data_IF_249220036997
#
_entry.id   IF_249220036997
#
_cell.length_a   1.000
_cell.length_b   1.000
_cell.length_c   1.000
_cell.angle_alpha   90.00
_cell.angle_beta   90.00
_cell.angle_gamma   90.00
#
_symmetry.space_group_name_H-M   'P 1'
#
loop_
_entity.id
_entity.type
_entity.pdbx_description
1 polymer ?
#
# COMPACT_ATOMS: atom_id res chain seq x y z
N UNK A 1 -4.14 17.28 15.79
CA UNK A 1 -3.53 18.05 14.88
C UNK A 1 -1.97 17.12 14.69
N UNK A 2 -1.27 16.13 13.96
CA UNK A 2 -0.14 15.97 14.14
C UNK A 2 1.24 16.47 13.28
N UNK A 3 2.07 17.27 14.02
CA UNK A 3 2.67 17.76 12.73
C UNK A 3 2.65 19.09 12.63
N UNK A 4 1.37 19.97 12.62
CA UNK A 4 0.70 20.73 12.12
C UNK A 4 -0.09 20.50 11.02
N UNK A 5 -0.37 18.82 10.86
CA UNK A 5 -0.90 18.35 9.57
C UNK A 5 -2.33 17.97 10.35
N UNK A 6 -3.63 17.88 9.64
CA UNK A 6 -4.89 17.62 10.29
C UNK A 6 -5.11 15.70 10.23
N UNK A 7 -4.55 15.01 10.79
CA UNK A 7 -4.16 13.56 10.85
C UNK A 7 -5.34 13.09 12.10
N UNK A 8 -5.86 12.46 12.11
CA UNK A 8 -6.89 11.68 13.34
C UNK A 8 -5.26 10.79 14.33
N UNK A 9 -5.27 10.98 15.45
CA UNK A 9 -4.07 10.60 16.11
C UNK A 9 -4.48 9.05 16.17
N UNK A 10 -3.32 7.65 16.35
CA UNK A 10 -3.54 6.65 16.40
C UNK A 10 -3.94 6.32 17.30
N UNK A 11 -3.70 6.79 18.61
CA UNK A 11 -3.55 6.85 20.35
C UNK A 11 -4.33 6.92 21.07
N UNK A 12 -4.36 6.38 22.08
CA UNK A 12 -5.67 7.62 22.84
C UNK A 12 -4.80 6.16 24.21
N UNK A 13 -3.94 6.95 24.99
CA UNK A 13 -3.42 6.52 26.02
C UNK A 13 -2.35 5.64 25.63
N UNK A 14 -2.07 4.85 25.70
CA UNK A 14 -0.96 3.25 25.73
C UNK A 14 -1.85 2.20 24.36
N UNK A 15 -3.10 2.78 24.15
CA UNK A 15 -3.55 1.93 22.32
C UNK A 15 -3.57 2.87 22.29
N UNK A 16 -3.49 1.88 19.98
CA UNK A 16 -3.54 2.55 18.94
C UNK A 16 -4.61 1.69 18.31
N UNK A 17 -5.20 1.90 17.36
CA UNK A 17 -5.99 1.43 16.44
C UNK A 17 -7.46 2.29 16.36
N UNK A 18 -7.08 3.93 17.00
CA UNK A 18 -8.23 4.79 17.05
C UNK A 18 -7.84 5.09 15.30
N UNK A 19 -6.91 5.47 14.99
CA UNK A 19 -7.41 5.87 13.34
C UNK A 19 -7.74 5.16 12.61
N UNK A 20 -7.19 3.84 12.40
CA UNK A 20 -8.10 2.59 11.63
C UNK A 20 -9.70 2.42 11.93
N UNK A 21 -9.96 2.87 13.06
CA UNK A 21 -11.47 2.57 13.30
C UNK A 21 -12.16 4.17 12.87
N UNK A 22 -11.86 4.65 12.95
CA UNK A 22 -11.89 6.19 12.07
C UNK A 22 -12.34 6.46 10.76
N UNK A 23 -11.46 5.44 10.20
CA UNK A 23 -11.09 5.92 8.26
C UNK A 23 -11.67 4.73 8.08
N UNK A 24 -11.17 3.23 8.38
CA UNK A 24 -11.62 2.16 7.82
C UNK A 24 -13.18 1.32 8.76
N UNK A 25 -13.27 1.38 9.73
CA UNK A 25 -14.69 1.06 10.61
C UNK A 25 -15.50 1.81 10.52
N UNK A 26 -15.69 2.90 10.81
CA UNK A 26 -16.15 3.89 10.73
C UNK A 26 -16.93 4.58 9.14
N UNK A 27 -15.76 4.99 8.60
CA UNK A 27 -15.75 5.50 7.31
C UNK A 27 -15.98 7.00 7.53
N UNK A 28 -16.10 8.09 6.42
CA UNK A 28 -16.59 9.25 6.44
C UNK A 28 -15.31 10.28 7.30
N UNK A 29 -14.53 9.50 7.52
CA UNK A 29 -13.88 10.11 8.79
C UNK A 29 -13.22 11.48 8.05
N UNK A 30 -12.66 12.76 9.23
CA UNK A 30 -12.11 14.25 8.43
C UNK A 30 -10.89 13.78 7.80
N UNK A 31 -10.08 12.39 7.45
CA UNK A 31 -9.46 12.25 6.73
C UNK A 31 -9.72 11.78 5.36
N UNK A 32 -11.10 11.25 5.11
CA UNK A 32 -11.69 11.43 3.98
C UNK A 32 -11.74 12.31 3.29
N UNK A 33 -11.42 11.78 1.90
CA UNK A 33 -11.60 13.06 0.40
C UNK A 33 -13.04 13.03 -0.78
N UNK A 34 -12.79 10.99 -0.85
CA UNK A 34 -13.84 10.64 -1.28
C UNK A 34 -13.94 8.94 -0.94
N UNK A 35 -14.95 8.87 -0.74
CA UNK A 35 -15.38 7.17 -0.42
C UNK A 35 -16.73 6.94 -1.06
N UNK A 36 -17.29 5.54 -1.56
CA UNK A 36 -17.85 4.71 -1.83
C UNK A 36 -18.67 4.54 -0.42
N UNK A 37 -19.79 4.77 -0.10
CA UNK A 37 -20.35 4.25 0.95
C UNK A 37 -21.61 2.75 0.97
N UNK A 38 -21.09 2.47 1.50
CA UNK A 38 -21.98 1.03 1.92
C UNK A 38 -22.73 0.83 3.13
N UNK A 39 -24.24 0.15 3.08
CA UNK A 39 -25.51 0.39 3.89
C UNK A 39 -25.99 -0.49 4.19
N UNK A 40 -25.86 -1.12 5.66
CA UNK A 40 -27.03 -2.04 6.65
C UNK A 40 -28.12 -2.11 5.98
N UNK A 41 -28.71 -1.49 5.36
CA UNK A 41 -30.35 -1.76 5.16
C UNK A 41 -30.65 -2.34 3.73
N UNK A 42 -29.75 -2.18 2.87
CA UNK A 42 -30.06 -3.22 1.76
C UNK A 42 -28.99 -3.73 0.89
N UNK A 43 -29.06 -5.41 1.39
CA UNK A 43 -28.23 -5.95 0.59
C UNK A 43 -27.29 -5.94 -0.70
N UNK A 44 -28.10 -5.16 -1.91
CA UNK A 44 -28.08 -5.02 -2.71
C UNK A 44 -26.37 -3.58 -2.81
N UNK A 45 -26.43 -2.87 -1.51
CA UNK A 45 -25.30 -1.64 -1.11
C UNK A 45 -24.58 -2.09 0.07
N UNK A 46 -24.12 -3.44 0.16
CA UNK A 46 -23.06 -4.55 0.67
C UNK A 46 -22.04 -4.45 -0.32
N UNK A 47 -20.91 -4.06 0.41
CA UNK A 47 -19.31 -4.37 -0.12
C UNK A 47 -18.91 -5.21 -0.53
N UNK A 48 -19.50 -6.26 -1.05
CA UNK A 48 -19.44 -7.58 -2.00
C UNK A 48 -17.70 -7.92 -2.53
N UNK A 49 -17.31 -6.74 -2.75
CA UNK A 49 -15.99 -6.95 -3.32
C UNK A 49 -14.82 -6.83 -1.98
N UNK A 50 -15.31 -5.75 -1.00
CA UNK A 50 -13.68 -6.48 0.00
C UNK A 50 -14.34 -7.67 0.49
N UNK A 51 -15.31 -8.28 1.16
CA UNK A 51 -15.87 -9.71 1.40
C UNK A 51 -15.16 -10.71 0.42
N UNK A 52 -15.23 -10.75 -0.78
CA UNK A 52 -14.62 -12.10 -1.82
C UNK A 52 -13.02 -11.49 -1.43
N UNK A 53 -12.30 -10.31 -1.61
CA UNK A 53 -11.19 -10.49 -2.22
C UNK A 53 -10.07 -10.28 -1.10
N UNK A 54 -10.90 -9.95 0.12
CA UNK A 54 -9.98 -9.74 1.09
C UNK A 54 -10.45 -10.81 2.75
N UNK A 55 -11.94 -11.13 2.12
CA UNK A 55 -12.62 -12.39 3.27
C UNK A 55 -12.97 -11.75 4.32
N UNK A 56 -13.08 -12.52 5.61
CA UNK A 56 -13.99 -12.33 6.23
C UNK A 56 -12.84 -12.84 7.93
N UNK A 57 -12.01 -13.40 7.40
CA UNK A 57 -11.20 -13.60 8.99
C UNK A 57 -10.07 -14.43 8.34
N UNK A 58 -9.03 -14.60 8.93
CA UNK A 58 -7.78 -15.73 9.02
C UNK A 58 -8.48 -17.17 9.02
N UNK A 59 -9.74 -17.77 9.21
CA UNK A 59 -10.26 -18.62 8.79
C UNK A 59 -11.06 -18.92 7.45
N UNK A 60 -11.87 -17.93 6.90
CA UNK A 60 -12.00 -17.30 5.55
C UNK A 60 -11.54 -16.62 5.06
N UNK A 61 -10.20 -16.64 4.86
CA UNK A 61 -9.47 -15.60 3.45
C UNK A 61 -10.26 -15.23 2.72
N UNK A 62 -9.46 -14.37 1.95
CA UNK A 62 -10.21 -14.11 0.40
C UNK A 62 -9.53 -14.74 -0.53
N UNK A 63 -9.89 -14.24 -1.84
CA UNK A 63 -9.04 -14.75 -2.87
C UNK A 63 -7.57 -13.57 -2.99
N UNK A 64 -7.28 -12.57 -2.45
CA UNK A 64 -6.16 -11.98 -1.96
C UNK A 64 -5.51 -12.29 -0.26
N UNK A 65 -4.62 -12.79 -0.42
CA UNK A 65 -3.60 -12.93 1.19
C UNK A 65 -2.28 -12.68 0.73
N UNK A 66 -1.98 -12.28 2.03
CA UNK A 66 -0.76 -11.91 2.52
C UNK A 66 0.12 -12.55 2.27
N UNK A 67 1.13 -12.11 0.75
CA UNK A 67 2.13 -12.97 0.68
C UNK A 67 3.09 -13.94 2.10
N UNK A 68 4.01 -14.38 1.96
CA UNK A 68 5.44 -14.76 2.75
C UNK A 68 5.90 -14.13 2.94
N UNK A 69 6.23 -13.59 2.28
CA UNK A 69 7.43 -12.07 2.37
C UNK A 69 6.95 -11.52 3.58
N UNK A 70 5.41 -10.84 3.10
CA UNK A 70 4.54 -9.94 4.04
C UNK A 70 4.62 -10.43 5.32
N UNK A 71 3.88 -11.71 5.45
CA UNK A 71 3.49 -11.95 6.70
C UNK A 71 3.96 -12.27 8.01
N UNK A 72 5.46 -12.56 7.46
CA UNK A 72 6.82 -13.11 8.60
C UNK A 72 7.19 -11.76 8.68
N UNK A 73 7.04 -10.46 8.36
CA UNK A 73 7.91 -9.50 8.37
C UNK A 73 8.44 -9.41 9.72
N UNK A 74 6.89 -8.63 10.52
CA UNK A 74 7.32 -7.71 11.74
C UNK A 74 8.23 -9.10 12.93
N UNK A 75 7.94 -10.25 12.52
CA UNK A 75 9.05 -11.01 13.46
C UNK A 75 10.15 -10.94 13.30
N UNK A 76 10.75 -10.63 11.98
CA UNK A 76 12.42 -10.74 11.83
C UNK A 76 12.94 -9.07 12.91
N UNK A 77 14.03 -9.81 12.92
CA UNK A 77 14.88 -7.94 14.07
C UNK A 77 15.16 -7.02 12.93
N UNK A 78 14.92 -7.56 11.66
CA UNK A 78 14.66 -5.72 10.48
C UNK A 78 13.73 -6.47 9.60
N UNK A 79 12.65 -6.05 9.86
CA UNK A 79 11.60 -5.74 8.97
C UNK A 79 12.20 -5.51 7.52
N UNK A 80 11.29 -6.62 5.99
CA UNK A 80 11.73 -6.08 5.20
C UNK A 80 10.81 -4.54 4.51
N UNK A 81 9.25 -4.30 4.63
CA UNK A 81 8.22 -3.76 4.63
C UNK A 81 8.43 -2.61 5.85
N UNK A 82 8.17 -3.16 6.84
CA UNK A 82 7.78 -2.13 7.70
C UNK A 82 9.15 -1.54 8.62
N UNK A 83 8.95 -0.36 9.21
CA UNK A 83 10.61 -0.11 9.51
C UNK A 83 10.66 -0.35 11.19
N UNK A 84 9.70 -1.07 11.95
CA UNK A 84 9.61 -1.49 12.94
C UNK A 84 8.97 -2.65 13.39
N UNK A 85 8.95 -3.65 14.56
CA UNK A 85 7.84 -4.37 14.91
C UNK A 85 6.49 -3.62 15.53
N UNK A 86 6.81 -2.29 15.84
CA UNK A 86 6.02 -1.65 16.62
C UNK A 86 5.29 -0.61 15.69
N UNK A 87 5.39 -0.90 14.15
CA UNK A 87 4.72 -0.30 13.45
C UNK A 87 2.99 -0.33 13.18
N UNK A 88 2.03 0.21 13.79
CA UNK A 88 0.79 -0.08 13.54
C UNK A 88 0.02 -0.58 12.44
N UNK A 89 0.69 -0.18 11.68
CA UNK A 89 0.31 -0.83 10.54
C UNK A 89 0.14 -1.84 9.41
N UNK A 90 1.23 -2.78 10.20
CA UNK A 90 0.98 -4.30 10.09
C UNK A 90 0.05 -4.90 10.82
N UNK A 91 -0.12 -4.55 11.92
CA UNK A 91 -1.44 -5.13 12.46
C UNK A 91 -2.90 -4.67 12.22
N UNK A 92 -3.19 -3.55 11.41
CA UNK A 92 -4.19 -2.94 10.87
C UNK A 92 -4.31 -3.38 9.52
N UNK A 93 -2.86 -4.18 9.01
CA UNK A 93 -3.30 -4.42 7.77
C UNK A 93 -3.11 -6.15 7.93
N UNK A 94 -2.78 -6.99 8.33
CA UNK A 94 -2.50 -8.16 8.56
C UNK A 94 -3.08 -8.44 9.93
N UNK A 95 -3.89 -9.81 10.00
CA UNK A 95 -4.65 -10.51 11.20
C UNK A 95 -3.81 -11.90 11.21
N UNK A 96 -2.69 -12.29 12.43
CA UNK A 96 -2.22 -13.49 12.33
C UNK A 96 -3.24 -14.11 13.15
N UNK A 97 -3.88 -15.20 12.99
CA UNK A 97 -4.56 -16.54 13.58
C UNK A 97 -3.48 -17.21 14.57
N UNK A 98 -4.09 -17.80 15.86
CA UNK A 98 -3.07 -18.64 16.56
C UNK A 98 -2.59 -19.81 15.84
N UNK A 99 -3.09 -20.35 14.73
CA UNK A 99 -2.64 -21.25 14.03
C UNK A 99 -1.46 -20.87 13.01
N UNK A 100 -1.21 -19.82 12.98
CA UNK A 100 -0.28 -19.37 11.99
C UNK A 100 -0.62 -18.87 10.92
N UNK A 101 -1.75 -19.02 10.67
CA UNK A 101 -2.82 -18.77 9.80
C UNK A 101 -2.87 -17.05 9.18
N UNK A 102 -2.78 -16.40 8.19
CA UNK A 102 -3.10 -14.80 8.27
C UNK A 102 -4.04 -13.99 7.02
N UNK A 103 -4.50 -13.51 7.31
CA UNK A 103 -5.59 -12.75 6.79
C UNK A 103 -5.66 -11.16 6.25
N UNK A 104 -6.20 -10.46 6.08
CA UNK A 104 -6.07 -9.36 5.65
C UNK A 104 -7.26 -8.70 6.52
N UNK A 105 -6.90 -7.98 7.50
CA UNK A 105 -7.94 -7.21 7.90
C UNK A 105 -8.05 -5.51 7.94
N UNK A 106 -7.28 -5.21 7.09
CA UNK A 106 -8.10 -3.47 6.46
C UNK A 106 -9.38 -4.11 5.73
N UNK A 107 -9.86 -3.32 6.64
CA UNK A 107 -11.67 -3.08 5.53
C UNK A 107 -12.64 -4.55 6.26
N UNK A 108 -11.62 -5.78 6.60
CA UNK A 108 -12.19 -6.46 6.77
C UNK A 108 -12.69 -6.79 8.52
N UNK A 109 -11.93 -5.60 9.51
CA UNK A 109 -12.67 -6.01 10.62
C UNK A 109 -13.08 -3.96 10.87
N UNK A 110 -13.86 -4.08 11.71
CA UNK A 110 -14.40 -2.69 12.30
C UNK A 110 -13.54 -1.79 13.17
N UNK A 111 -12.49 -2.78 13.96
CA UNK A 111 -11.66 -1.95 14.99
C UNK A 111 -10.76 -2.88 15.23
N UNK A 112 -9.63 -2.27 15.12
CA UNK A 112 -8.42 -2.62 16.21
C UNK A 112 -7.72 -2.01 16.81
N UNK A 113 -7.17 -2.61 18.47
CA UNK A 113 -6.93 -2.39 19.10
C UNK A 113 -5.27 -2.80 19.57
N UNK A 114 -4.39 -1.71 19.52
CA UNK A 114 -3.18 -2.67 19.54
C UNK A 114 -2.31 -1.30 20.44
N UNK A 115 -1.63 -2.58 21.52
CA UNK A 115 -0.73 -2.67 22.51
C UNK A 115 0.31 -3.29 22.69
N UNK A 116 1.43 -2.14 23.16
CA UNK A 116 2.71 -2.77 23.28
C UNK A 116 3.00 -3.13 24.86
N UNK A 117 3.52 -4.63 24.75
CA UNK A 117 3.53 -5.37 26.08
C UNK A 117 4.94 -5.72 26.09
N UNK A 118 5.58 -5.14 26.84
CA UNK A 118 6.97 -5.29 27.36
C UNK A 118 7.60 -5.12 25.87
N UNK A 119 9.01 -5.97 25.09
CA UNK A 119 9.46 -6.36 23.93
C UNK A 119 8.61 -6.77 22.89
N UNK A 120 7.02 -6.76 22.94
CA UNK A 120 6.29 -7.14 21.93
C UNK A 120 4.93 -6.39 21.80
N UNK A 121 4.33 -6.79 20.41
CA UNK A 121 3.05 -5.98 20.18
C UNK A 121 1.63 -7.18 20.04
N UNK A 122 0.91 -6.55 20.84
CA UNK A 122 -0.34 -7.45 21.04
C UNK A 122 -1.88 -6.59 19.84
N UNK A 123 -1.96 -7.61 18.99
CA UNK A 123 -3.90 -6.72 18.45
C UNK A 123 -4.62 -7.38 18.98
N UNK A 124 -5.64 -7.02 18.98
CA UNK A 124 -6.94 -7.42 18.92
C UNK A 124 -7.64 -6.70 17.93
N UNK A 125 -8.71 -7.73 17.37
CA UNK A 125 -9.43 -7.63 16.45
C UNK A 125 -11.19 -7.53 16.87
N UNK A 126 -11.48 -6.12 16.31
CA UNK A 126 -12.57 -6.32 16.43
C UNK A 126 -13.69 -6.98 16.14
N UNK A 127 -14.97 -6.94 15.26
CA UNK A 127 -16.27 -7.86 14.60
C UNK A 127 -15.48 -7.81 13.15
N UNK A 128 -15.78 -9.13 12.50
CA UNK A 128 -15.20 -9.38 11.60
C UNK A 128 -16.52 -8.91 10.37
N UNK A 129 -16.42 -8.56 9.26
CA UNK A 129 -17.67 -8.50 8.46
C UNK A 129 -17.92 -9.98 7.83
N UNK A 130 -19.21 -10.11 7.87
CA UNK A 130 -19.79 -11.63 7.54
C UNK A 130 -19.58 -11.45 5.89
N UNK A 131 -19.33 -12.42 5.08
CA UNK A 131 -19.31 -12.58 3.74
C UNK A 131 -20.60 -11.44 3.22
N UNK A 132 -21.64 -12.05 3.74
CA UNK A 132 -23.23 -11.89 3.45
C UNK A 132 -22.99 -10.44 3.97
N UNK A 133 -22.57 -9.59 4.53
CA UNK A 133 -23.03 -8.43 5.14
C UNK A 133 -21.54 -7.42 5.48
N UNK A 134 -21.07 -6.97 4.15
CA UNK A 134 -20.17 -5.53 4.17
C UNK A 134 -20.63 -4.69 4.28
N UNK A 135 -20.23 -3.87 5.30
CA UNK A 135 -20.80 -2.15 5.17
C UNK A 135 -19.64 -1.27 5.46
N UNK A 136 -18.14 -2.02 4.84
CA UNK A 136 -17.18 -1.37 5.03
C UNK A 136 -16.89 -0.02 4.05
N UNK A 137 -16.65 1.13 3.60
CA UNK A 137 -16.64 1.96 2.93
C UNK A 137 -15.69 2.10 2.41
N UNK A 138 -15.35 2.03 1.15
CA UNK A 138 -14.31 2.07 -0.08
C UNK A 138 -13.78 3.39 -0.35
N UNK A 139 -12.41 3.79 0.15
CA UNK A 139 -11.34 5.16 0.39
C UNK A 139 -10.92 4.54 -0.84
N UNK A 140 -11.59 5.92 -1.69
CA UNK A 140 -11.00 6.22 -3.58
C UNK A 140 -9.75 7.65 -3.07
N UNK A 141 -9.80 8.52 -2.15
CA UNK A 141 -9.16 9.55 -1.76
C UNK A 141 -9.27 10.00 -0.25
N UNK A 142 -7.74 10.23 0.13
CA UNK A 142 -7.79 10.11 1.45
C UNK A 142 -6.75 11.34 1.98
N UNK A 143 -6.54 11.91 2.87
CA UNK A 143 -5.67 12.99 3.07
C UNK A 143 -4.41 12.36 2.98
N UNK A 144 -3.95 10.96 3.82
CA UNK A 144 -2.24 10.59 3.97
C UNK A 144 -1.93 10.60 1.79
N UNK A 145 -2.97 10.10 1.41
CA UNK A 145 -2.39 9.57 -0.10
C UNK A 145 -2.25 11.08 -0.53
N UNK A 146 -2.99 12.01 -0.37
CA UNK A 146 -2.64 13.13 -1.14
C UNK A 146 -1.14 14.07 -0.48
N UNK A 147 -1.00 13.88 1.10
CA UNK A 147 0.35 14.11 1.53
C UNK A 147 1.87 13.06 0.72
N UNK A 148 1.45 11.76 0.51
CA UNK A 148 2.59 11.19 0.11
C UNK A 148 2.69 11.84 -1.54
N UNK A 149 1.66 12.02 -2.03
CA UNK A 149 1.63 12.27 -3.42
C UNK A 149 2.28 14.09 -3.34
N UNK A 150 2.11 14.71 -2.59
CA UNK A 150 3.01 16.22 -2.47
C UNK A 150 4.47 15.96 -2.41
N UNK A 151 4.81 14.62 -0.50
CA UNK A 151 6.49 14.26 -1.09
C UNK A 151 7.15 13.96 -2.00
N UNK A 152 6.10 13.02 -3.19
CA UNK A 152 6.93 12.68 -4.07
C UNK A 152 7.17 13.93 -5.21
N UNK A 153 6.31 15.05 -5.59
CA UNK A 153 6.15 15.86 -5.97
C UNK A 153 7.38 16.69 -5.60
N UNK A 154 7.49 17.17 -4.70
CA UNK A 154 8.85 17.71 -3.87
C UNK A 154 10.39 17.04 -4.31
N UNK A 155 10.09 15.90 -4.42
CA UNK A 155 11.41 14.86 -4.73
C UNK A 155 11.46 15.21 -5.99
N UNK A 156 10.30 14.70 -6.97
CA UNK A 156 10.44 14.80 -8.43
C UNK A 156 10.86 16.19 -8.78
N UNK A 157 10.70 17.88 -8.01
CA UNK A 157 11.04 19.18 -8.27
C UNK A 157 12.54 18.98 -7.57
N UNK A 158 13.14 18.11 -6.98
CA UNK A 158 14.68 18.84 -6.49
C UNK A 158 15.33 18.19 -8.04
N UNK A 159 16.52 19.38 -7.70
CA UNK A 159 17.44 19.26 -8.96
C UNK A 159 18.35 17.55 -8.44
N UNK A 160 18.76 17.11 -10.08
CA UNK A 160 19.73 15.70 -9.83
C UNK A 160 20.57 15.73 -8.74
N UNK A 161 21.20 14.55 -8.03
CA UNK A 161 22.00 14.85 -7.28
C UNK A 161 23.54 15.03 -8.09
N UNK A 162 23.68 14.88 -9.13
CA UNK A 162 25.22 15.39 -9.42
C UNK A 162 25.18 16.75 -9.93
N UNK A 163 24.20 17.70 -9.53
CA UNK A 163 24.06 18.98 -10.22
C UNK A 163 24.94 19.42 -8.76
N UNK A 164 26.31 19.93 -8.91
CA UNK A 164 27.03 20.43 -7.88
C UNK A 164 26.82 22.12 -7.73
N UNK A 165 25.95 22.80 -8.42
CA UNK A 165 25.75 24.45 -7.82
C UNK A 165 25.27 24.27 -6.89
N UNK A 166 26.09 25.19 -6.33
CA UNK A 166 25.69 25.59 -4.61
C UNK A 166 23.87 26.19 -4.47
N UNK A 167 23.52 26.53 -5.00
CA UNK A 167 22.17 27.21 -5.40
C UNK A 167 21.42 25.66 -5.31
N UNK A 168 21.74 25.18 -6.22
CA UNK A 168 20.58 23.64 -6.61
C UNK A 168 20.78 22.66 -5.34
N UNK A 169 22.34 22.76 -4.71
CA UNK A 169 22.46 22.05 -3.56
C UNK A 169 21.64 22.34 -2.44
N UNK A 170 21.27 23.54 -2.21
CA UNK A 170 20.47 24.21 -0.93
C UNK A 170 18.48 24.42 -1.41
N UNK A 171 18.51 24.62 -2.73
CA UNK A 171 17.73 23.72 -3.25
C UNK A 171 17.11 22.34 -2.49
N UNK A 172 17.81 21.51 -3.25
CA UNK A 172 17.40 19.97 -3.29
C UNK A 172 17.36 19.68 -1.69
N UNK A 173 18.34 20.23 -0.66
CA UNK A 173 18.02 19.67 0.80
C UNK A 173 16.49 20.28 1.07
N UNK A 174 16.47 21.21 0.40
CA UNK A 174 15.47 22.19 1.37
C UNK A 174 13.54 21.21 0.69
N UNK A 175 13.71 20.95 -0.65
CA UNK A 175 12.75 19.64 -1.03
C UNK A 175 12.81 18.54 -0.49
N UNK A 176 13.94 17.99 -0.10
CA UNK A 176 13.98 16.66 0.45
C UNK A 176 13.46 16.75 1.89
N UNK A 177 13.87 17.75 2.52
CA UNK A 177 13.20 17.55 3.92
C UNK A 177 12.17 17.74 3.68
N UNK A 178 11.26 18.81 3.04
CA UNK A 178 9.90 18.92 2.98
C UNK A 178 9.41 17.67 2.77
N UNK A 179 9.93 16.69 1.87
CA UNK A 179 9.43 15.37 1.81
C UNK A 179 9.59 14.67 2.51
N UNK A 180 11.05 14.45 3.52
CA UNK A 180 10.84 13.56 4.47
C UNK A 180 10.00 14.13 5.72
N UNK A 181 9.64 15.73 6.17
CA UNK A 181 8.78 15.87 6.85
C UNK A 181 7.60 15.47 7.24
N UNK A 182 6.74 15.20 5.52
CA UNK A 182 6.30 14.61 5.58
C UNK A 182 5.68 12.94 5.73
N UNK A 183 6.95 12.18 4.91
CA UNK A 183 6.74 11.28 5.79
C UNK A 183 7.18 10.73 6.78
N UNK A 184 8.16 11.77 7.66
CA UNK A 184 8.33 11.08 8.62
C UNK A 184 7.06 11.35 10.04
N UNK A 185 5.98 12.54 9.20
CA UNK A 185 4.97 12.61 10.54
C UNK A 185 3.82 11.35 10.28
N UNK A 186 3.70 10.82 8.42
CA UNK A 186 2.93 9.77 8.88
C UNK A 186 3.77 8.14 9.60
N UNK A 187 4.73 8.14 9.54
CA UNK A 187 5.23 7.30 10.29
C UNK A 187 5.24 7.52 11.75
N UNK A 188 5.80 8.68 12.50
CA UNK A 188 5.34 8.81 13.49
C UNK A 188 3.87 8.63 14.26
N UNK A 189 2.75 8.87 13.58
CA UNK A 189 1.49 8.17 13.67
C UNK A 189 0.97 7.39 13.97
N UNK A 190 2.44 6.16 13.32
CA UNK A 190 2.02 4.86 12.90
C UNK A 190 3.01 3.85 13.89
N UNK A 191 3.92 4.73 14.24
CA UNK A 191 4.68 4.29 15.54
C UNK A 191 4.29 3.92 16.88
N UNK A 192 3.73 2.83 17.38
CA UNK A 192 3.51 2.22 18.53
C UNK A 192 4.87 2.20 19.54
N UNK A 193 5.59 2.44 19.30
CA UNK A 193 6.65 2.39 20.14
C UNK A 193 6.28 3.53 21.28
N UNK A 194 6.62 3.29 23.02
CA UNK A 194 6.80 4.07 24.01
C UNK A 194 8.32 5.12 23.64
N UNK A 195 9.29 4.96 22.75
CA UNK A 195 9.88 5.99 22.52
C UNK A 195 10.09 5.58 21.22
N UNK A 196 9.57 7.03 20.27
CA UNK A 196 9.02 7.62 19.26
C UNK A 196 10.72 7.03 18.02
N UNK A 197 10.88 6.64 17.00
CA UNK A 197 12.45 7.05 16.48
C UNK A 197 11.30 7.75 14.83
N UNK A 198 12.22 8.37 15.12
CA UNK A 198 12.35 9.09 13.50
C UNK A 198 13.01 8.47 12.49
N UNK A 199 12.85 8.40 11.30
CA UNK A 199 13.34 7.86 10.15
C UNK A 199 14.61 8.69 10.18
N UNK A 200 15.81 7.71 9.97
CA UNK A 200 17.31 8.92 10.00
C UNK A 200 17.59 9.45 8.32
N UNK A 201 16.72 11.04 8.65
CA UNK A 201 17.31 11.52 7.47
C UNK A 201 18.71 11.32 6.50
N UNK A 202 19.57 10.90 7.37
CA UNK A 202 20.84 11.08 6.35
C UNK A 202 20.82 9.82 5.54
N UNK A 203 19.93 8.96 6.17
CA UNK A 203 20.42 7.20 4.80
C UNK A 203 19.18 7.84 3.92
N UNK A 204 18.67 8.91 3.66
CA UNK A 204 17.61 9.37 2.21
C UNK A 204 17.96 10.89 1.97
N UNK A 205 19.16 11.02 2.17
CA UNK A 205 19.82 12.44 1.66
C UNK A 205 19.88 12.83 0.32
N UNK A 206 19.79 11.81 -0.69
CA UNK A 206 19.96 11.60 -1.74
C UNK A 206 18.53 11.58 -2.77
N UNK A 207 17.83 12.38 -3.55
CA UNK A 207 17.24 12.42 -4.43
C UNK A 207 16.56 11.00 -4.57
N UNK A 208 17.70 10.03 -5.44
CA UNK A 208 16.75 8.80 -5.41
C UNK A 208 16.48 8.34 -4.17
N UNK A 209 17.16 8.08 -2.92
CA UNK A 209 17.12 7.76 -1.66
C UNK A 209 15.45 7.87 -1.31
N UNK A 210 15.66 9.34 -1.45
CA UNK A 210 14.52 9.73 -0.78
C UNK A 210 12.68 9.32 -1.38
N UNK A 211 13.39 9.60 -2.51
CA UNK A 211 12.23 8.69 -3.74
C UNK A 211 11.64 7.32 -3.19
N UNK A 212 12.89 6.74 -3.14
CA UNK A 212 12.24 5.25 -2.47
C UNK A 212 11.67 5.03 -1.66
N UNK A 213 12.31 6.19 -0.20
CA UNK A 213 11.66 5.96 1.20
C UNK A 213 10.04 6.21 0.94
N UNK A 214 9.69 7.51 0.25
CA UNK A 214 8.39 8.08 -0.38
C UNK A 214 7.49 6.92 -1.08
N UNK A 215 7.82 6.19 -2.24
CA UNK A 215 7.36 4.84 -2.44
C UNK A 215 7.20 3.55 -1.23
N UNK A 216 8.08 3.67 -0.37
CA UNK A 216 8.01 2.89 0.42
C UNK A 216 7.05 2.63 1.59
N UNK A 217 6.95 4.07 1.99
CA UNK A 217 6.13 4.88 2.76
C UNK A 217 4.25 4.51 2.22
N UNK A 218 4.59 5.15 1.17
CA UNK A 218 3.37 4.68 0.08
C UNK A 218 2.58 2.91 -0.09
N UNK A 219 3.52 2.65 0.50
CA UNK A 219 3.53 0.47 0.05
C UNK A 219 3.00 0.40 1.80
N UNK A 220 3.41 1.00 2.64
CA UNK A 220 3.12 0.79 3.99
C UNK A 220 1.50 1.47 4.45
N UNK A 221 1.27 2.35 4.21
CA UNK A 221 0.30 3.23 4.56
C UNK A 221 -0.76 2.81 3.65
N UNK A 222 -0.93 2.81 2.43
CA UNK A 222 -1.72 2.57 1.21
C UNK A 222 -1.94 1.12 1.15
N UNK A 223 -1.26 0.02 1.36
CA UNK A 223 -1.46 -1.16 1.62
C UNK A 223 -3.03 -1.67 1.65
N UNK A 224 -3.11 -2.64 0.57
CA UNK A 224 -4.75 -3.07 0.53
C UNK A 224 -5.35 -2.39 -0.03
N UNK A 225 -5.16 -0.86 0.05
CA UNK A 225 -6.38 -0.17 -0.59
C UNK A 225 -6.52 0.83 -1.93
N UNK A 226 -5.73 -0.56 -3.01
CA UNK A 226 -5.62 -0.89 -4.64
C UNK A 226 -4.49 0.29 -5.33
N UNK A 227 -4.08 1.00 -4.33
CA UNK A 227 -3.15 1.88 -4.93
C UNK A 227 -1.87 1.55 -5.23
N UNK A 228 -1.19 0.93 -5.38
CA UNK A 228 0.07 0.04 -5.28
C UNK A 228 0.59 -0.31 -6.85
N UNK A 229 -0.15 -1.08 -7.47
CA UNK A 229 -0.35 -1.03 -8.82
C UNK A 229 0.40 0.54 -9.76
N UNK A 230 -0.94 1.24 -9.65
CA UNK A 230 -0.76 2.28 -10.09
C UNK A 230 0.61 3.13 -9.89
N UNK A 231 1.05 3.15 -8.75
CA UNK A 231 2.37 4.06 -8.17
C UNK A 231 3.35 3.06 -8.60
N UNK A 232 3.52 1.53 -8.71
CA UNK A 232 4.95 1.13 -9.65
C UNK A 232 4.95 1.57 -11.38
N UNK A 233 3.63 1.72 -11.90
CA UNK A 233 3.35 2.14 -13.44
C UNK A 233 3.76 3.35 -13.78
N UNK A 234 3.07 4.31 -12.60
CA UNK A 234 4.03 5.66 -12.32
C UNK A 234 5.27 5.72 -12.23
N UNK A 235 6.06 5.17 -11.56
CA UNK A 235 7.21 5.01 -11.04
C UNK A 235 8.16 4.60 -12.87
N UNK A 236 7.25 3.76 -13.05
CA UNK A 236 8.11 3.14 -14.20
C UNK A 236 8.15 3.86 -15.49
N UNK A 237 7.37 4.73 -15.73
CA UNK A 237 6.98 5.36 -16.42
C UNK A 237 7.81 6.92 -16.83
N UNK A 238 7.81 7.35 -15.49
CA UNK A 238 9.13 8.52 -15.00
C UNK A 238 10.44 7.83 -15.42
N UNK A 239 10.48 6.84 -14.78
CA UNK A 239 11.72 6.27 -14.83
C UNK A 239 12.45 5.73 -16.16
N UNK A 240 11.45 5.34 -17.44
CA UNK A 240 11.45 5.34 -18.44
C UNK A 240 12.08 3.57 -18.16
N UNK A 241 11.59 2.68 -17.24
CA UNK A 241 12.18 1.49 -17.01
C UNK A 241 11.23 0.37 -16.26
N UNK A 242 11.36 -0.80 -16.30
CA UNK A 242 9.98 -1.33 -15.02
C UNK A 242 11.74 -1.87 -13.94
N UNK A 243 12.47 -1.69 -13.91
CA UNK A 243 13.50 -1.70 -12.64
C UNK A 243 13.21 -1.80 -11.40
N UNK A 244 12.55 -1.08 -11.09
CA UNK A 244 12.27 -0.64 -9.59
C UNK A 244 10.28 -1.86 -9.40
N UNK A 245 9.69 -0.92 -10.35
CA UNK A 245 8.46 -2.52 -10.28
C UNK A 245 9.06 -4.11 -10.41
N UNK A 246 9.98 -4.80 -11.09
CA UNK A 246 10.37 -5.63 -11.17
C UNK A 246 11.30 -6.12 -9.52
N UNK A 247 11.45 -5.47 -9.65
CA UNK A 247 12.30 -5.42 -7.90
C UNK A 247 11.31 -5.51 -6.99
N UNK A 248 10.39 -4.72 -6.45
CA UNK A 248 8.86 -4.80 -6.28
C UNK A 248 8.63 -6.62 -6.01
N UNK A 249 7.99 -6.86 -7.27
CA UNK A 249 6.91 -7.75 -7.55
C UNK A 249 7.60 -9.01 -7.33
N UNK A 250 8.81 -9.26 -7.46
CA UNK A 250 9.78 -10.62 -7.29
C UNK A 250 9.81 -10.54 -6.06
N UNK A 251 9.99 -9.48 -5.17
CA UNK A 251 10.21 -9.76 -3.51
C UNK A 251 9.35 -10.98 -2.84
N UNK A 252 7.70 -10.71 -3.48
CA UNK A 252 6.68 -11.79 -3.19
C UNK A 252 6.92 -13.32 -3.13
N UNK A 253 8.35 -13.93 -3.78
CA UNK A 253 8.71 -15.10 -3.92
C UNK A 253 7.73 -15.77 -4.66
N UNK A 254 7.74 -15.69 -5.81
CA UNK A 254 7.08 -16.56 -6.99
C UNK A 254 8.11 -17.66 -7.44
N UNK A 255 8.07 -18.52 -8.11
CA UNK A 255 8.71 -19.84 -7.73
C UNK A 255 9.09 -19.98 -9.81
N UNK A 256 8.56 -18.42 -10.51
CA UNK A 256 9.08 -18.29 -12.00
C UNK A 256 9.64 -17.15 -12.16
N UNK A 257 10.57 -16.76 -10.65
CA UNK A 257 11.09 -14.87 -10.78
C UNK A 257 11.47 -14.85 -12.33
N UNK A 258 12.11 -15.54 -12.71
CA UNK A 258 12.88 -15.01 -14.30
C UNK A 258 12.29 -14.77 -15.14
N UNK A 259 10.65 -15.60 -15.33
CA UNK A 259 9.51 -15.29 -16.48
C UNK A 259 8.95 -14.20 -16.45
N UNK A 260 8.66 -14.12 -15.05
CA UNK A 260 8.28 -12.63 -14.72
C UNK A 260 8.71 -11.78 -14.85
N UNK A 261 10.20 -11.36 -14.43
CA UNK A 261 11.22 -10.32 -14.85
C UNK A 261 11.08 -10.00 -16.79
N UNK A 262 11.16 -11.34 -17.32
CA UNK A 262 11.64 -10.97 -18.94
C UNK A 262 10.21 -10.82 -18.98
N UNK A 263 8.94 -11.18 -18.35
CA UNK A 263 7.70 -10.50 -18.79
C UNK A 263 7.53 -9.01 -18.66
N UNK A 264 7.78 -8.72 -17.40
CA UNK A 264 7.58 -7.34 -17.22
C UNK A 264 8.89 -6.54 -17.53
N UNK A 265 10.11 -6.84 -18.15
CA UNK A 265 10.71 -6.08 -19.10
C UNK A 265 10.39 -5.30 -19.80
N UNK A 266 9.20 -5.39 -20.51
CA UNK A 266 8.87 -4.60 -21.80
C UNK A 266 7.45 -3.69 -20.88
N UNK A 267 7.94 -2.81 -21.29
CA UNK A 267 6.70 -1.10 -21.11
C UNK A 267 5.48 -0.98 -20.93
N UNK A 268 5.45 -1.99 -22.15
CA UNK A 268 4.10 -2.46 -22.76
C UNK A 268 3.42 -3.42 -21.80
N UNK A 269 4.21 -4.22 -21.07
CA UNK A 269 3.30 -4.96 -20.05
C UNK A 269 2.72 -4.21 -18.59
N UNK A 270 3.07 -3.48 -18.62
CA UNK A 270 2.24 -2.21 -17.49
C UNK A 270 0.55 -2.03 -17.80
N UNK A 271 0.26 -2.52 -19.33
CA UNK A 271 -0.67 -1.80 -19.41
C UNK A 271 -1.50 -3.46 -19.81
N UNK A 272 -3.09 -3.47 -19.02
CA UNK A 272 -3.69 -4.41 -20.04
C UNK A 272 -4.06 -4.51 -21.26
N UNK A 273 -4.12 -6.15 -22.03
CA UNK A 273 -4.27 -6.32 -22.81
C UNK A 273 -6.19 -6.29 -23.14
N UNK A 274 -6.40 -5.49 -24.48
CA UNK A 274 -7.65 -5.31 -25.12
C UNK A 274 -8.74 -6.64 -25.01
N UNK A 275 -9.93 -6.49 -24.81
CA UNK A 275 -10.81 -8.09 -24.79
C UNK A 275 -10.65 -8.11 -26.14
N UNK A 276 -10.43 -9.22 -26.89
CA UNK A 276 -10.57 -10.04 -27.92
C UNK A 276 -12.04 -9.44 -28.49
N UNK A 277 -12.94 -9.65 -28.20
CA UNK A 277 -13.99 -8.85 -28.59
C UNK A 277 -13.98 -7.66 -29.11
N UNK A 278 -13.44 -6.37 -28.13
CA UNK A 278 -13.09 -5.35 -28.74
C UNK A 278 -12.62 -5.21 -29.92
N UNK A 279 -11.72 -5.77 -30.07
CA UNK A 279 -10.47 -6.16 -31.31
C UNK A 279 -11.52 -6.22 -32.74
N UNK A 280 -12.33 -7.19 -32.43
CA UNK A 280 -12.83 -7.97 -33.46
C UNK A 280 -13.82 -6.81 -33.92
N UNK A 281 -14.45 -5.92 -33.21
CA UNK A 281 -15.86 -5.13 -33.47
C UNK A 281 -15.18 -4.07 -33.93
N UNK A 282 -14.31 -3.29 -33.48
CA UNK A 282 -12.89 -1.94 -33.90
C UNK A 282 -11.79 -2.19 -34.38
N UNK A 283 -11.63 -2.37 -35.70
CA UNK A 283 -10.50 -2.60 -36.84
C UNK A 283 -8.94 -1.71 -36.56
N UNK A 284 -9.43 -0.29 -36.06
CA UNK A 284 -8.88 0.47 -35.70
C UNK A 284 -8.05 0.73 -33.99
N UNK A 285 -8.87 -0.26 -33.13
CA UNK A 285 -7.63 -1.02 -32.21
C UNK A 285 -6.77 -2.35 -32.43
N UNK A 286 -5.80 -2.04 -31.61
CA UNK A 286 -4.10 -2.69 -32.11
C UNK A 286 -3.95 -3.07 -30.36
N UNK A 287 -4.06 -4.46 -30.71
CA UNK A 287 -3.82 -5.49 -29.31
C UNK A 287 -2.14 -4.44 -28.58
N UNK A 288 -1.93 -4.38 -27.64
CA UNK A 288 -1.28 -4.21 -26.89
C UNK A 288 0.01 -5.29 -26.96
N UNK A 289 2.02 -5.02 -27.62
CA UNK A 289 2.78 -5.74 -28.30
C UNK A 289 2.94 -6.69 -27.29
N UNK A 290 2.40 -6.38 -25.80
CA UNK A 290 3.35 -7.37 -24.73
C UNK A 290 2.15 -8.62 -24.98
N UNK A 291 1.31 -8.85 -25.50
CA UNK A 291 0.30 -10.01 -25.10
C UNK A 291 -0.55 -10.69 -26.93
N UNK A 292 1.02 -9.64 -28.00
CA UNK A 292 0.54 -10.52 -29.34
C UNK A 292 0.77 -11.79 -29.32
N UNK A 293 1.52 -12.15 -28.48
CA UNK A 293 1.62 -14.13 -28.90
C UNK A 293 0.61 -14.94 -28.29
N UNK A 294 -0.57 -14.29 -27.71
CA UNK A 294 -1.08 -14.87 -27.06
C UNK A 294 -2.44 -15.32 -28.01
N UNK A 295 -1.98 -14.48 -28.94
CA UNK A 295 -3.14 -15.32 -30.01
C UNK A 295 -3.02 -16.19 -31.17
N UNK A 296 -1.23 -16.28 -31.36
CA UNK A 296 -1.14 -17.62 -31.81
C UNK A 296 -0.72 -18.91 -30.96
N UNK A 297 -1.18 -19.13 -29.53
CA UNK A 297 -1.02 -20.47 -28.97
C UNK A 297 -2.19 -20.59 -28.22
N UNK A 298 -2.85 -21.38 -28.71
CA UNK A 298 -3.70 -22.80 -28.80
C UNK A 298 -4.22 -22.16 -27.28
N UNK A 299 -5.63 -22.44 -27.18
CA UNK A 299 -6.34 -22.33 -25.48
C UNK A 299 -6.28 -23.97 -24.64
N UNK A 300 -5.40 -23.87 -24.44
CA UNK A 300 -5.71 -24.99 -22.87
C UNK A 300 -5.61 -24.38 -21.49
N UNK A 301 -6.45 -23.87 -21.05
CA UNK A 301 -6.72 -23.56 -19.79
C UNK A 301 -7.74 -24.94 -19.83
N UNK A 302 -7.70 -25.96 -19.48
CA UNK A 302 -8.36 -26.87 -19.15
C UNK A 302 -9.01 -26.61 -17.18
N UNK A 303 -10.32 -26.39 -17.18
CA UNK A 303 -11.04 -25.79 -16.23
C UNK A 303 -10.56 -26.57 -14.72
#
# INVERSE_FOLDING_TARGET
MIDGYPLIRNNMGNTYGVAYEDIFGMGNSRESIFELIYMESESALHNTAVSTFYGNSTTYPGLVQPSTFLSGDITLDKPKVFLSKYDARYYESIEKSSSNSYGIAKYATNSITIQPVGTNVEATYGSHYSSSFCTANWILYRLTDVMLMKAEALVCMAPDDDNDATANKHLRDSLLRAAYSIVNTINRRSDCNTIHTDIDYTTYASKTQMLNLVYDERERELMFEGKRWYDLVRRSLRDGNTKYLISKVTQKGSDNASVLQSKLAKMDALFWPYNKEELKVNPYLKQNPAYNDLDNGSSTLTK
#
